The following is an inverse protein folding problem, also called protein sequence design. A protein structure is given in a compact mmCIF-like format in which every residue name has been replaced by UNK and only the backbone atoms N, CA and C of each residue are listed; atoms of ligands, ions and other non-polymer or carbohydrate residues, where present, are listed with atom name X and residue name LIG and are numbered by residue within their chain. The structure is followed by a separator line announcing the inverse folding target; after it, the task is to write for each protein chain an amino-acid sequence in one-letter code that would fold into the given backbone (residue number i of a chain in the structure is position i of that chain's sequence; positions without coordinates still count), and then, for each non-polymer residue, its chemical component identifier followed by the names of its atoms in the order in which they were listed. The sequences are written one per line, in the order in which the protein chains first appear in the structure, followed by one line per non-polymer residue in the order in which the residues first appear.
data_IF_385611406869
#
_entry.id   IF_385611406869
#
_cell.length_a   1.000
_cell.length_b   1.000
_cell.length_c   1.000
_cell.angle_alpha   90.00
_cell.angle_beta   90.00
_cell.angle_gamma   90.00
#
_symmetry.space_group_name_H-M   'P 1'
#
loop_
_entity.id
_entity.type
_entity.pdbx_description
1 polymer ?
#
# COMPACT_ATOMS: atom_id res chain seq x y z
N UNK A 1 -61.42 -20.01 -19.47
CA UNK A 1 -60.17 -20.20 -19.10
C UNK A 1 -59.40 -20.31 -20.08
N UNK A 2 -58.14 -19.07 -20.52
CA UNK A 2 -57.33 -19.03 -21.46
C UNK A 2 -55.81 -19.01 -20.94
N UNK A 3 -55.31 -20.07 -20.68
CA UNK A 3 -53.96 -20.43 -20.93
C UNK A 3 -53.17 -19.52 -21.77
N UNK A 4 -52.86 -18.65 -20.63
CA UNK A 4 -51.42 -17.68 -21.20
C UNK A 4 -50.18 -18.18 -20.86
N UNK A 5 -49.98 -18.83 -22.68
CA UNK A 5 -48.77 -19.55 -23.00
C UNK A 5 -47.88 -18.13 -23.33
N UNK A 6 -47.08 -18.22 -22.57
CA UNK A 6 -45.94 -17.10 -22.61
C UNK A 6 -44.74 -17.91 -23.81
N UNK A 7 -44.98 -16.81 -24.78
CA UNK A 7 -44.29 -16.82 -25.89
C UNK A 7 -42.96 -17.40 -25.55
N UNK A 8 -41.84 -18.36 -26.64
CA UNK A 8 -40.69 -19.22 -25.64
C UNK A 8 -39.91 -17.76 -25.74
N UNK A 9 -40.17 -17.02 -26.00
CA UNK A 9 -39.36 -15.40 -26.47
C UNK A 9 -39.40 -14.66 -24.61
N UNK A 10 -40.03 -14.61 -24.27
CA UNK A 10 -41.06 -14.38 -22.93
C UNK A 10 -40.20 -15.22 -21.68
N UNK A 11 -40.25 -15.98 -22.18
CA UNK A 11 -39.43 -17.08 -21.47
C UNK A 11 -38.06 -17.12 -20.86
N UNK A 12 -37.23 -16.98 -22.21
CA UNK A 12 -36.03 -17.02 -22.47
C UNK A 12 -35.66 -15.52 -21.84
N UNK A 13 -36.16 -14.45 -22.37
CA UNK A 13 -36.08 -13.22 -21.33
C UNK A 13 -36.14 -13.42 -19.87
N UNK A 14 -37.21 -13.77 -19.54
CA UNK A 14 -37.04 -14.36 -17.66
C UNK A 14 -35.94 -15.25 -17.38
N UNK A 15 -35.76 -16.13 -18.32
CA UNK A 15 -34.23 -16.82 -17.67
C UNK A 15 -33.12 -16.37 -17.65
N UNK A 16 -32.53 -15.27 -18.79
CA UNK A 16 -31.56 -14.61 -18.76
C UNK A 16 -31.70 -13.61 -17.93
N UNK A 17 -32.90 -12.49 -17.83
CA UNK A 17 -32.70 -11.99 -16.19
C UNK A 17 -32.58 -12.53 -15.24
N UNK A 18 -32.62 -13.53 -15.11
CA UNK A 18 -32.61 -14.67 -13.69
C UNK A 18 -31.22 -14.92 -13.65
N UNK A 19 -30.54 -15.11 -14.63
CA UNK A 19 -28.92 -15.56 -14.90
C UNK A 19 -28.50 -14.19 -14.49
N UNK A 20 -28.28 -13.45 -14.98
CA UNK A 20 -28.32 -12.11 -14.29
C UNK A 20 -28.31 -11.43 -13.37
N UNK A 21 -29.48 -11.53 -12.49
CA UNK A 21 -29.54 -11.41 -11.27
C UNK A 21 -28.79 -12.25 -10.70
N UNK A 22 -28.27 -13.84 -10.68
CA UNK A 22 -27.43 -14.56 -9.90
C UNK A 22 -26.18 -14.05 -10.09
N UNK A 23 -25.60 -13.96 -11.15
CA UNK A 23 -24.47 -13.47 -12.06
C UNK A 23 -24.33 -12.27 -10.92
N UNK A 24 -25.16 -11.21 -10.75
CA UNK A 24 -25.10 -10.34 -10.16
C UNK A 24 -24.78 -10.49 -8.38
N UNK A 25 -25.17 -11.33 -8.03
CA UNK A 25 -25.67 -11.47 -6.96
C UNK A 25 -24.55 -12.82 -6.04
N UNK A 26 -23.66 -13.36 -7.15
CA UNK A 26 -22.29 -14.09 -6.96
C UNK A 26 -21.38 -12.59 -6.38
N UNK A 27 -21.65 -11.76 -8.06
CA UNK A 27 -20.32 -11.20 -7.78
C UNK A 27 -20.28 -9.87 -6.53
N UNK A 28 -21.57 -9.67 -6.20
CA UNK A 28 -22.00 -8.68 -5.03
C UNK A 28 -20.94 -9.52 -3.86
N UNK A 29 -21.44 -10.69 -3.81
CA UNK A 29 -20.93 -11.56 -2.18
C UNK A 29 -19.61 -11.82 -2.29
N UNK A 30 -18.81 -11.96 -3.34
CA UNK A 30 -17.59 -12.17 -3.71
C UNK A 30 -16.34 -10.54 -3.19
N UNK A 31 -16.99 -10.05 -3.68
CA UNK A 31 -16.83 -8.10 -3.83
C UNK A 31 -16.87 -7.93 -1.93
N UNK A 32 -18.18 -8.17 -1.62
CA UNK A 32 -18.42 -7.86 0.02
C UNK A 32 -17.42 -8.40 1.06
N UNK A 33 -17.19 -9.76 0.76
CA UNK A 33 -16.08 -10.46 1.23
C UNK A 33 -14.35 -9.87 1.00
N UNK A 34 -14.31 -9.79 0.21
CA UNK A 34 -12.85 -9.19 0.01
C UNK A 34 -12.82 -7.64 0.49
N UNK A 35 -13.83 -6.69 0.37
CA UNK A 35 -14.44 -5.35 0.61
C UNK A 35 -14.11 -5.29 2.21
N UNK A 36 -14.07 -6.70 2.98
CA UNK A 36 -14.59 -6.42 4.24
C UNK A 36 -13.02 -6.74 4.62
N UNK A 37 -12.11 -7.73 3.95
CA UNK A 37 -11.00 -8.07 4.38
C UNK A 37 -9.73 -6.73 3.92
N UNK A 38 -9.60 -6.26 2.61
CA UNK A 38 -9.65 -5.35 2.54
C UNK A 38 -9.33 -4.06 3.54
N UNK A 39 -10.85 -3.56 4.14
CA UNK A 39 -11.47 -2.99 4.97
C UNK A 39 -10.83 -3.06 6.60
N UNK A 40 -10.52 -4.24 7.03
CA UNK A 40 -9.54 -4.31 7.87
C UNK A 40 -8.41 -4.34 7.81
N UNK A 41 -7.39 -4.42 6.50
CA UNK A 41 -6.19 -4.53 6.39
C UNK A 41 -5.71 -2.80 6.12
N UNK A 42 -6.88 -1.97 5.72
CA UNK A 42 -6.61 -0.78 5.19
C UNK A 42 -6.81 -0.01 6.83
N UNK A 43 -7.85 -0.80 7.66
CA UNK A 43 -7.71 0.08 9.60
C UNK A 43 -6.65 -0.39 10.15
N UNK A 44 -6.10 -1.52 9.79
CA UNK A 44 -4.44 -2.11 9.72
C UNK A 44 -3.29 -1.08 9.89
N UNK A 45 -3.35 -0.78 8.41
CA UNK A 45 -2.92 0.12 7.90
C UNK A 45 -2.96 1.60 8.11
N UNK A 46 -4.02 2.49 8.47
CA UNK A 46 -3.95 3.58 8.74
C UNK A 46 -4.31 4.30 10.26
N UNK A 47 -4.39 2.73 10.86
CA UNK A 47 -3.80 3.12 12.63
C UNK A 47 -2.33 3.25 11.97
N UNK A 48 -1.62 2.04 11.28
CA UNK A 48 -0.05 2.01 10.95
C UNK A 48 0.59 3.69 10.61
N UNK A 49 -0.31 4.28 9.45
CA UNK A 49 -0.26 5.26 8.76
C UNK A 49 -0.80 6.36 8.93
N UNK A 50 -0.81 7.19 10.01
CA UNK A 50 -1.92 8.30 10.53
C UNK A 50 -0.25 8.92 11.49
N UNK A 51 0.83 8.00 11.44
CA UNK A 51 2.05 9.13 11.94
C UNK A 51 2.72 9.12 11.10
N UNK A 52 2.79 9.28 9.72
CA UNK A 52 3.78 9.74 8.70
C UNK A 52 3.26 10.76 7.52
N UNK A 53 2.66 11.58 8.47
CA UNK A 53 2.13 12.73 7.81
C UNK A 53 2.22 14.60 9.08
N UNK A 54 3.74 14.52 8.56
CA UNK A 54 3.38 16.37 8.62
C UNK A 54 4.47 16.99 8.29
N UNK A 55 4.64 17.52 7.09
CA UNK A 55 5.09 18.36 6.59
C UNK A 55 6.24 19.16 7.08
N UNK A 56 7.03 19.78 6.16
CA UNK A 56 6.65 20.73 5.60
C UNK A 56 8.10 21.20 4.44
N UNK A 57 7.50 21.74 3.38
CA UNK A 57 8.33 22.62 2.07
C UNK A 57 8.94 23.87 2.95
N UNK A 58 10.33 24.63 2.83
CA UNK A 58 10.45 25.86 3.28
C UNK A 58 11.38 25.61 4.28
N UNK A 59 13.13 25.82 3.87
CA UNK A 59 14.24 26.70 4.68
C UNK A 59 14.29 25.10 6.15
N UNK A 60 15.69 24.87 5.94
CA UNK A 60 16.52 23.88 6.60
C UNK A 60 15.72 22.55 6.52
N UNK A 61 15.72 21.47 6.31
CA UNK A 61 15.38 20.46 6.47
C UNK A 61 16.56 19.93 7.91
N UNK A 62 15.89 20.12 9.08
CA UNK A 62 16.42 19.72 9.98
C UNK A 62 15.60 18.25 10.19
N UNK A 63 16.00 16.85 9.76
CA UNK A 63 15.35 15.78 9.88
C UNK A 63 15.43 15.52 11.27
N UNK A 64 14.77 14.81 12.06
CA UNK A 64 14.91 14.38 13.59
C UNK A 64 16.23 13.77 13.36
N UNK A 65 17.18 14.09 14.41
CA UNK A 65 18.16 12.73 15.27
C UNK A 65 17.78 11.21 15.05
N UNK A 66 18.49 10.61 13.91
CA UNK A 66 17.91 8.66 13.95
C UNK A 66 18.83 8.35 14.82
N UNK A 67 18.74 7.35 15.80
CA UNK A 67 19.57 6.93 16.73
C UNK A 67 19.87 5.63 15.63
N UNK A 68 19.82 4.93 15.19
CA UNK A 68 20.03 3.67 14.45
C UNK A 68 19.96 3.61 13.11
N UNK A 69 20.51 3.02 12.31
CA UNK A 69 20.27 3.03 10.83
C UNK A 69 19.16 1.91 10.51
N UNK A 70 17.73 1.94 9.79
CA UNK A 70 17.22 0.24 9.91
C UNK A 70 18.02 0.20 8.35
N UNK A 71 17.70 -1.03 7.89
CA UNK A 71 17.89 -1.39 6.77
C UNK A 71 16.76 -2.24 6.14
N UNK A 72 15.41 -1.77 6.84
CA UNK A 72 14.59 -2.11 6.22
C UNK A 72 13.78 -0.71 5.13
N UNK A 73 13.85 -1.40 4.12
CA UNK A 73 13.54 -0.70 2.82
C UNK A 73 11.66 0.38 2.94
N UNK A 74 11.77 1.60 3.90
CA UNK A 74 10.80 2.55 3.67
C UNK A 74 11.24 3.54 3.33
N UNK A 75 9.74 4.02 2.70
CA UNK A 75 10.32 6.04 1.95
C UNK A 75 10.79 6.77 2.79
N UNK A 76 9.87 6.67 4.14
CA UNK A 76 10.23 7.60 5.41
C UNK A 76 11.95 7.47 5.94
N UNK A 77 13.00 6.34 5.44
CA UNK A 77 14.04 5.77 5.80
C UNK A 77 15.29 6.50 4.93
N UNK A 78 15.65 7.73 5.40
CA UNK A 78 17.02 8.42 4.41
C UNK A 78 18.05 6.75 4.41
N UNK A 79 18.01 6.14 5.12
CA UNK A 79 19.36 5.13 5.36
C UNK A 79 18.70 3.74 4.34
N UNK A 80 17.67 3.69 3.88
CA UNK A 80 17.46 2.88 2.57
C UNK A 80 18.11 2.40 1.78
N UNK A 81 18.67 3.52 1.09
CA UNK A 81 19.59 3.59 -0.11
C UNK A 81 21.19 2.74 0.14
N UNK A 82 21.78 3.71 1.71
CA UNK A 82 22.65 3.51 2.08
C UNK A 82 23.41 1.97 2.63
N UNK A 83 21.94 1.71 3.10
CA UNK A 83 22.02 -0.08 3.72
C UNK A 83 21.90 -1.22 2.94
N UNK A 84 21.44 -0.73 1.67
CA UNK A 84 21.32 -1.64 0.43
C UNK A 84 23.03 -2.04 0.26
N UNK A 85 23.94 -0.80 0.34
CA UNK A 85 25.40 -0.88 0.01
C UNK A 85 25.22 -2.52 0.83
N UNK A 86 25.64 -2.42 2.29
CA UNK A 86 25.49 -3.33 2.76
C UNK A 86 25.06 -5.04 2.41
N UNK A 87 23.82 -5.10 2.04
CA UNK A 87 23.07 -6.15 1.64
C UNK A 87 24.14 -6.44 0.19
N UNK A 88 24.14 -5.57 -0.67
CA UNK A 88 24.78 -6.03 -2.16
C UNK A 88 26.64 -6.32 -1.79
N UNK A 89 27.00 -6.56 -0.70
CA UNK A 89 28.05 -6.82 -0.27
C UNK A 89 29.26 -6.41 -0.22
N UNK A 90 29.41 -4.83 -1.16
CA UNK A 90 29.79 -3.76 -1.93
C UNK A 90 30.60 -2.90 -0.39
N UNK A 91 29.79 -2.90 0.99
CA UNK A 91 30.61 -2.08 2.32
C UNK A 91 30.27 -3.09 3.35
N UNK A 92 31.06 -3.65 3.83
CA UNK A 92 30.99 -4.43 5.01
C UNK A 92 30.06 -3.94 5.99
N UNK A 93 30.56 -2.85 6.55
CA UNK A 93 29.56 -2.17 7.97
C UNK A 93 29.55 -0.88 7.68
N UNK A 94 28.46 -0.38 7.01
CA UNK A 94 28.15 0.86 6.51
C UNK A 94 28.36 1.79 7.73
N UNK A 95 27.49 1.09 8.92
CA UNK A 95 26.84 1.56 9.91
C UNK A 95 28.48 2.70 10.75
N UNK A 96 29.64 2.37 10.61
CA UNK A 96 30.74 2.98 10.91
C UNK A 96 31.08 4.50 10.27
N UNK A 97 30.37 4.78 9.67
CA UNK A 97 30.50 5.88 9.05
C UNK A 97 30.19 6.94 9.93
N UNK A 98 29.62 6.82 11.05
CA UNK A 98 29.18 7.53 11.95
C UNK A 98 30.24 8.06 13.12
N UNK A 99 31.39 6.79 13.24
CA UNK A 99 32.55 7.25 14.45
C UNK A 99 33.15 8.19 13.37
N UNK A 100 33.49 8.26 12.17
CA UNK A 100 34.54 8.91 11.79
C UNK A 100 34.23 10.67 11.49
N UNK A 101 34.83 11.56 12.32
CA UNK A 101 34.94 13.05 11.79
C UNK A 101 35.98 13.39 10.67
N UNK A 102 35.00 14.34 9.85
CA UNK A 102 35.68 15.33 8.85
C UNK A 102 35.65 16.44 8.89
N UNK A 103 37.19 17.14 8.78
CA UNK A 103 36.81 18.68 8.49
C UNK A 103 37.27 19.28 6.91
N UNK A 104 36.14 19.79 6.82
CA UNK A 104 36.27 20.21 5.32
C UNK A 104 36.84 22.08 5.63
N UNK A 105 38.27 22.31 4.42
CA UNK A 105 38.30 23.37 4.25
C UNK A 105 38.21 24.11 3.50
N UNK A 106 37.42 25.06 3.07
CA UNK A 106 36.88 25.83 1.81
C UNK A 106 35.49 25.38 1.56
N UNK A 107 34.40 25.77 1.48
CA UNK A 107 33.00 25.57 1.33
C UNK A 107 32.54 26.98 0.08
N UNK A 108 32.64 25.93 -1.09
CA UNK A 108 32.95 26.80 -2.67
C UNK A 108 31.48 27.07 -2.63
#
# INVERSE_FOLDING_TARGET
SRSSTMSIQEKEERLLACLEKMQNHLNSLETDSLRSELQAMRQELQSIGSGARQETASGAHYRGKISQMSSEVRDDNPYSRLMALKSMGIVKNYEDIRKFSIIIVGMG
#
